data_IF_163328759960
#
_entry.id   IF_163328759960
#
_cell.length_a   1.000
_cell.length_b   1.000
_cell.length_c   1.000
_cell.angle_alpha   90.00
_cell.angle_beta   90.00
_cell.angle_gamma   90.00
#
_symmetry.space_group_name_H-M   'P 1'
#
loop_
_entity.id
_entity.type
_entity.pdbx_description
1 polymer ?
#
# COMPACT_ATOMS: atom_id res chain seq x y z
N UNK A 1 -1.95 -9.89 6.48
CA UNK A 1 -1.60 -9.45 5.56
C UNK A 1 -3.39 -9.34 5.47
N UNK A 2 -3.54 -8.06 5.84
CA UNK A 2 -5.59 -7.72 6.19
C UNK A 2 -6.23 -7.16 4.95
N UNK A 3 -7.40 -7.24 4.94
CA UNK A 3 -8.04 -6.73 4.43
C UNK A 3 -9.16 -5.72 4.65
N UNK A 4 -9.31 -4.19 4.20
CA UNK A 4 -10.44 -3.46 4.23
C UNK A 4 -11.37 -3.49 3.31
N UNK A 5 -11.95 -2.24 3.42
CA UNK A 5 -13.41 -2.34 1.92
C UNK A 5 -12.68 -1.10 1.21
N UNK A 6 -10.98 -0.49 1.25
CA UNK A 6 -10.13 -0.01 0.87
C UNK A 6 -9.10 -0.69 -0.56
N UNK A 7 -8.75 -2.01 -0.02
CA UNK A 7 -8.09 -3.78 -0.57
C UNK A 7 -7.17 -3.54 0.54
N UNK A 8 -6.40 -4.28 0.34
CA UNK A 8 -5.12 -4.83 1.20
C UNK A 8 -4.09 -4.12 1.92
N UNK A 9 -4.58 -4.09 3.16
CA UNK A 9 -3.60 -2.92 3.95
C UNK A 9 -1.98 -3.61 4.05
N UNK A 10 -1.05 -2.55 3.42
CA UNK A 10 -0.20 -2.71 3.40
C UNK A 10 0.85 -1.94 4.52
N UNK A 11 1.96 -2.74 4.93
CA UNK A 11 3.01 -2.08 5.97
C UNK A 11 4.05 -2.15 5.74
N UNK A 12 5.23 -1.94 6.89
CA UNK A 12 6.42 -2.11 6.26
C UNK A 12 6.96 -3.50 6.24
N UNK A 13 6.00 -3.87 7.71
CA UNK A 13 6.84 -5.56 8.01
C UNK A 13 6.64 -5.97 7.22
N UNK A 14 5.19 -6.01 6.81
CA UNK A 14 4.66 -7.10 5.74
C UNK A 14 5.10 -6.78 4.40
N UNK A 15 5.31 -5.70 3.95
CA UNK A 15 6.31 -5.50 2.46
C UNK A 15 7.99 -6.08 2.70
N UNK A 16 8.20 -5.89 3.75
CA UNK A 16 9.84 -6.55 4.37
C UNK A 16 9.69 -8.10 3.99
N UNK A 17 8.50 -9.13 4.25
CA UNK A 17 8.15 -10.28 3.74
C UNK A 17 8.19 -10.62 2.45
N UNK A 18 7.53 -9.89 1.39
CA UNK A 18 7.05 -9.81 0.04
C UNK A 18 8.18 -8.94 -0.20
N UNK A 19 8.70 -8.98 -0.65
CA UNK A 19 9.72 -7.77 -1.33
C UNK A 19 9.60 -8.40 -2.99
N UNK A 20 9.68 -9.25 -3.38
CA UNK A 20 10.02 -9.63 -4.52
C UNK A 20 8.70 -10.39 -5.11
N UNK A 21 7.86 -9.86 -4.39
CA UNK A 21 6.05 -10.29 -4.78
C UNK A 21 5.48 -8.70 -5.31
N UNK A 22 4.39 -8.72 -6.36
CA UNK A 22 4.05 -7.29 -6.87
C UNK A 22 2.72 -6.88 -6.35
N UNK A 23 2.63 -6.38 -6.07
CA UNK A 23 0.72 -5.54 -5.93
C UNK A 23 0.35 -4.62 -7.01
N UNK A 24 -0.89 -4.67 -7.56
CA UNK A 24 -1.61 -4.03 -8.22
C UNK A 24 -2.48 -3.45 -7.63
N UNK A 25 -2.69 -1.87 -8.44
CA UNK A 25 -3.84 -1.16 -8.31
C UNK A 25 -3.59 -0.35 -6.62
N UNK A 26 -1.67 -0.15 -6.70
CA UNK A 26 -1.82 0.42 -5.34
C UNK A 26 -2.28 1.71 -5.01
N UNK A 27 -2.65 2.05 -3.77
CA UNK A 27 -3.42 3.64 -3.44
C UNK A 27 -2.62 4.01 -2.45
N UNK A 28 -2.18 4.89 -1.77
CA UNK A 28 -1.56 5.54 -0.95
C UNK A 28 -2.93 6.67 -0.17
N UNK A 29 -3.32 6.76 0.62
CA UNK A 29 -4.05 7.95 1.23
C UNK A 29 -3.90 8.47 2.11
N UNK A 30 -4.22 10.06 1.94
CA UNK A 30 -4.09 11.00 3.49
C UNK A 30 -5.09 10.72 4.45
N UNK A 31 -4.86 10.36 5.39
CA UNK A 31 -5.64 10.32 6.53
C UNK A 31 -5.62 11.85 6.93
N UNK A 32 -6.94 12.35 6.90
CA UNK A 32 -7.71 13.37 7.83
C UNK A 32 -7.99 13.10 9.36
N UNK A 33 -7.48 14.13 10.11
CA UNK A 33 -7.78 13.87 11.26
C UNK A 33 -8.74 13.74 12.00
N UNK A 34 -9.94 14.66 10.63
CA UNK A 34 -10.71 15.55 11.45
C UNK A 34 -11.89 14.58 10.51
N UNK A 35 -11.76 14.08 10.28
CA UNK A 35 -12.66 12.75 9.09
C UNK A 35 -12.12 11.66 8.81
N UNK A 36 -11.60 10.94 9.71
CA UNK A 36 -11.10 9.47 9.41
C UNK A 36 -11.82 8.26 8.82
N UNK A 37 -12.77 8.83 8.24
CA UNK A 37 -13.87 8.12 6.91
C UNK A 37 -13.52 8.48 5.88
N UNK A 38 -12.93 9.80 5.11
CA UNK A 38 -13.07 10.28 4.18
C UNK A 38 -11.40 10.33 3.66
N UNK A 39 -10.97 8.94 3.31
CA UNK A 39 -9.77 8.71 2.79
C UNK A 39 -9.86 9.08 1.32
N UNK A 40 -9.34 10.29 0.79
CA UNK A 40 -8.25 10.71 -0.31
C UNK A 40 -7.46 9.88 -0.72
N UNK A 41 -7.49 9.75 -1.98
CA UNK A 41 -6.54 9.28 -2.78
C UNK A 41 -5.79 10.79 -3.21
N UNK A 42 -4.46 10.26 -2.87
CA UNK A 42 -2.94 11.08 -2.65
C UNK A 42 -2.42 10.24 -4.02
N UNK A 43 -1.87 8.89 -3.79
CA UNK A 43 -1.19 8.42 -4.88
C UNK A 43 -1.83 7.38 -5.24
N UNK A 44 -1.64 7.11 -6.61
CA UNK A 44 -1.78 5.54 -7.57
C UNK A 44 -1.38 5.29 -8.16
N UNK A 45 -0.42 3.79 -8.11
CA UNK A 45 0.36 3.26 -9.34
C UNK A 45 -0.52 1.88 -9.67
N UNK A 46 -0.51 1.70 -10.87
CA UNK A 46 -0.76 0.39 -11.57
C UNK A 46 -0.28 -0.77 -10.92
N UNK A 47 0.91 -0.66 -10.46
CA UNK A 47 1.59 -2.05 -9.83
C UNK A 47 2.69 -1.35 -9.35
N UNK A 48 3.40 -1.83 -8.11
CA UNK A 48 4.44 -1.95 -7.74
C UNK A 48 5.09 -3.16 -7.26
N UNK A 49 6.62 -3.47 -7.21
CA UNK A 49 7.16 -4.73 -6.20
C UNK A 49 6.81 -4.28 -5.00
N UNK A 50 7.20 -5.13 -4.04
CA UNK A 50 7.09 -5.37 -2.53
C UNK A 50 8.25 -4.10 -1.74
N UNK A 51 9.42 -4.39 -3.03
CA UNK A 51 10.40 -3.24 -2.30
C UNK A 51 10.62 -2.04 -3.20
N UNK A 52 9.73 -2.03 -4.06
CA UNK A 52 9.30 0.12 -4.33
C UNK A 52 8.71 0.49 -3.99
N UNK A 53 7.69 -0.19 -3.50
CA UNK A 53 6.50 0.15 -2.35
C UNK A 53 7.43 0.75 -0.70
N UNK A 54 8.03 -0.29 -0.45
CA UNK A 54 8.82 -0.37 0.53
C UNK A 54 9.95 1.19 0.81
N UNK A 55 10.21 1.40 -0.31
CA UNK A 55 10.89 2.30 -0.33
C UNK A 55 10.10 3.87 -0.66
N UNK A 56 9.67 3.55 -1.59
CA UNK A 56 7.94 4.80 -1.80
C UNK A 56 7.36 4.86 -0.15
N UNK A 57 7.07 3.91 0.64
CA UNK A 57 6.96 4.35 2.52
C UNK A 57 8.23 5.17 3.04
N UNK A 58 9.37 5.57 2.52
CA UNK A 58 10.33 6.49 3.53
C UNK A 58 10.09 7.59 3.33
N UNK A 59 9.31 7.86 2.74
CA UNK A 59 8.64 9.53 2.88
C UNK A 59 7.80 10.18 4.43
N UNK A 60 7.94 11.12 5.23
CA UNK A 60 7.78 11.79 6.28
C UNK A 60 6.26 12.37 6.95
N UNK A 61 5.54 11.87 5.77
CA UNK A 61 3.71 11.49 5.41
C UNK A 61 3.13 10.61 5.81
N UNK A 62 2.36 10.53 6.73
CA UNK A 62 1.87 9.46 7.08
C UNK A 62 0.79 8.89 6.09
N UNK A 63 0.87 8.18 5.70
CA UNK A 63 -0.07 7.32 4.45
C UNK A 63 -0.66 6.82 4.73
N UNK A 64 -2.04 5.95 4.70
CA UNK A 64 -2.66 4.52 4.48
C UNK A 64 -2.29 4.09 2.97
N UNK A 65 -1.86 3.15 3.39
CA UNK A 65 -1.44 2.08 1.93
C UNK A 65 -2.48 1.05 1.93
N UNK A 66 -3.15 0.46 0.16
CA UNK A 66 -3.62 -0.10 0.34
C UNK A 66 -3.18 -0.89 -1.16
N UNK A 67 -3.43 -2.27 -1.45
CA UNK A 67 -3.38 -2.55 -3.18
C UNK A 67 -5.11 -3.43 -2.73
N UNK A 68 -5.15 -3.42 -4.30
CA UNK A 68 -6.24 -4.25 -5.16
C UNK A 68 -6.24 -5.70 -4.76
N UNK A 69 -4.89 -6.05 -5.46
CA UNK A 69 -4.50 -7.42 -5.11
C UNK A 69 -2.71 -7.92 -4.96
N UNK A 70 -2.64 -9.07 -4.59
CA UNK A 70 -1.28 -9.04 -4.16
C UNK A 70 -1.06 -10.62 -5.27
N UNK A 71 0.25 -10.33 -5.91
CA UNK A 71 0.36 -11.47 -6.98
C UNK A 71 2.01 -11.53 -6.42
N UNK A 72 2.24 -13.21 -6.01
CA UNK A 72 2.88 -13.61 -4.93
C UNK A 72 4.08 -13.83 -6.11
N UNK A 73 5.28 -13.65 -5.90
CA UNK A 73 6.24 -14.06 -6.53
C UNK A 73 6.83 -15.76 -6.83
N UNK A 74 6.18 -15.71 -8.59
CA UNK A 74 6.22 -17.01 -9.00
C UNK A 74 8.15 -17.67 -8.49
N UNK A 75 8.30 -18.65 -7.98
CA UNK A 75 9.72 -19.15 -7.40
C UNK A 75 10.01 -20.30 -8.86
#
# INVERSE_FOLDING_TARGET
>A
MERDTFGICLNKAMLSKNMHSTFTHVRAYEKDERSPSDLKVLLSFPQMSGRDLLQTMQGSRQLEWRAEFFCPSMK
#
